data_IF_443909148051
#
_entry.id   IF_443909148051
#
_cell.length_a   1.000
_cell.length_b   1.000
_cell.length_c   1.000
_cell.angle_alpha   90.00
_cell.angle_beta   90.00
_cell.angle_gamma   90.00
#
_symmetry.space_group_name_H-M   'P 1'
#
loop_
_entity.id
_entity.type
_entity.pdbx_description
1 polymer ?
#
# COMPACT_ATOMS: atom_id res chain seq x y z
N UNK A 1 14.44 44.05 -12.59
CA UNK A 1 14.47 43.91 -11.64
C UNK A 1 12.74 42.61 -12.01
N UNK A 2 12.89 41.31 -12.58
CA UNK A 2 12.17 40.58 -12.52
C UNK A 2 12.17 39.31 -11.28
N UNK A 3 11.14 39.47 -10.47
CA UNK A 3 10.91 38.55 -9.60
C UNK A 3 10.74 37.16 -9.66
N UNK A 4 11.01 36.20 -9.65
CA UNK A 4 11.48 35.28 -9.84
C UNK A 4 10.43 34.05 -8.68
N UNK A 5 9.14 34.30 -8.91
CA UNK A 5 7.84 33.41 -7.56
C UNK A 5 8.35 31.77 -8.53
N UNK A 6 9.68 31.44 -7.65
CA UNK A 6 9.79 30.11 -7.20
C UNK A 6 8.46 29.28 -6.80
N UNK A 7 7.59 28.86 -7.51
CA UNK A 7 6.47 27.57 -7.56
C UNK A 7 7.60 26.22 -6.29
N UNK A 8 7.47 26.40 -5.48
CA UNK A 8 7.87 25.35 -4.91
C UNK A 8 6.61 24.20 -5.04
N UNK A 9 6.73 23.01 -5.38
CA UNK A 9 6.30 22.13 -6.00
C UNK A 9 5.71 21.49 -4.31
N UNK A 10 4.85 20.15 -4.05
CA UNK A 10 4.39 19.98 -2.65
C UNK A 10 5.78 19.01 -2.58
N UNK A 11 6.10 19.32 -1.11
CA UNK A 11 7.39 19.03 -0.59
C UNK A 11 6.95 16.93 -0.81
N UNK A 12 7.70 16.33 -1.80
CA UNK A 12 7.14 14.98 -1.51
C UNK A 12 7.97 14.30 -0.29
N UNK A 13 7.34 13.39 0.74
CA UNK A 13 7.90 12.88 1.66
C UNK A 13 9.26 12.02 1.22
N UNK A 14 9.92 12.63 2.18
CA UNK A 14 11.55 11.59 2.28
C UNK A 14 11.22 9.99 2.34
N UNK A 15 12.33 9.47 1.07
CA UNK A 15 12.40 8.16 0.96
C UNK A 15 11.53 7.43 0.43
N UNK A 16 11.62 7.83 -0.95
CA UNK A 16 10.72 7.12 -2.26
C UNK A 16 11.90 6.23 -3.12
N UNK A 17 11.83 4.91 -2.98
CA UNK A 17 12.45 4.14 -3.96
C UNK A 17 12.37 4.93 -5.56
N UNK A 18 13.64 4.82 -5.98
CA UNK A 18 13.12 5.31 -7.79
C UNK A 18 11.71 4.72 -8.51
N UNK A 19 11.55 3.30 -8.38
CA UNK A 19 10.32 2.92 -8.61
C UNK A 19 9.06 3.69 -8.24
N UNK A 20 9.35 4.28 -7.44
CA UNK A 20 7.62 4.72 -6.72
C UNK A 20 6.74 5.99 -7.55
N UNK A 21 7.79 6.80 -8.59
CA UNK A 21 7.07 7.65 -9.35
C UNK A 21 6.20 7.07 -10.45
N UNK A 22 7.14 6.15 -10.99
CA UNK A 22 6.06 4.86 -11.98
C UNK A 22 5.30 4.41 -11.47
N UNK A 23 5.55 3.84 -10.42
CA UNK A 23 4.29 2.78 -9.93
C UNK A 23 3.51 4.10 -9.50
N UNK A 24 3.09 5.20 -8.90
CA UNK A 24 2.07 6.41 -9.08
C UNK A 24 1.52 6.07 -10.49
N UNK A 25 2.46 6.76 -11.81
CA UNK A 25 2.12 6.76 -13.06
C UNK A 25 1.16 5.95 -13.35
N UNK A 26 1.45 4.30 -13.45
CA UNK A 26 0.74 3.19 -13.63
C UNK A 26 -0.22 3.23 -12.76
N UNK A 27 -0.35 3.26 -11.51
CA UNK A 27 -2.04 3.31 -11.17
C UNK A 27 -2.98 4.87 -11.44
N UNK A 28 -2.20 5.81 -11.52
CA UNK A 28 -3.18 7.12 -12.19
C UNK A 28 -3.55 6.69 -13.39
N UNK A 29 -2.97 6.06 -14.19
CA UNK A 29 -3.60 5.69 -15.70
C UNK A 29 -5.16 4.87 -15.33
N UNK A 30 -4.67 3.98 -14.06
CA UNK A 30 -5.77 2.98 -14.41
C UNK A 30 -6.96 3.30 -13.52
N UNK A 31 -7.06 4.22 -12.76
CA UNK A 31 -7.86 4.61 -11.76
C UNK A 31 -8.86 6.24 -12.10
N UNK A 32 -9.97 6.01 -12.12
CA UNK A 32 -10.86 7.09 -12.33
C UNK A 32 -11.64 7.40 -11.05
N UNK A 33 -12.26 8.91 -11.36
CA UNK A 33 -13.61 9.31 -10.94
C UNK A 33 -14.67 8.25 -9.95
N UNK A 34 -14.66 8.21 -8.82
CA UNK A 34 -15.60 6.82 -8.39
C UNK A 34 -15.09 5.73 -8.52
N UNK A 35 -13.55 5.70 -8.47
CA UNK A 35 -12.89 4.14 -7.86
C UNK A 35 -12.76 4.04 -6.77
N UNK A 36 -12.51 2.67 -5.72
CA UNK A 36 -11.81 2.44 -4.70
C UNK A 36 -10.18 1.81 -5.04
N UNK A 37 -9.36 2.12 -4.50
CA UNK A 37 -7.96 2.09 -3.88
C UNK A 37 -7.58 1.86 -2.58
N UNK A 38 -6.68 0.61 -2.57
CA UNK A 38 -6.36 0.61 -0.97
C UNK A 38 -4.97 0.10 -1.17
N UNK A 39 -4.36 1.05 -0.13
CA UNK A 39 -3.21 1.13 -0.11
C UNK A 39 -2.72 0.41 1.24
N UNK A 40 -1.70 -0.81 0.98
CA UNK A 40 -1.47 -1.14 1.98
C UNK A 40 0.38 -1.54 2.69
N UNK A 41 0.38 -0.49 4.19
CA UNK A 41 1.32 -0.07 4.55
C UNK A 41 1.68 1.66 3.53
N UNK A 42 0.51 2.09 3.72
CA UNK A 42 0.33 3.28 3.18
C UNK A 42 1.92 4.31 3.72
N UNK A 43 1.86 4.01 5.02
CA UNK A 43 3.05 5.19 5.66
C UNK A 43 2.51 6.63 5.44
N UNK A 44 2.76 7.50 4.83
CA UNK A 44 2.98 9.11 5.18
C UNK A 44 2.37 9.57 3.97
N UNK A 45 1.52 8.79 3.14
CA UNK A 45 0.58 8.66 2.36
C UNK A 45 1.00 9.08 0.63
N UNK A 46 2.20 8.42 0.32
CA UNK A 46 2.81 9.03 -0.81
C UNK A 46 1.86 8.67 -1.68
N UNK A 47 1.23 7.72 -2.00
CA UNK A 47 0.39 6.64 -3.22
C UNK A 47 -1.58 7.25 -2.78
N UNK A 48 -1.80 6.95 -1.46
CA UNK A 48 -2.70 7.44 -0.98
C UNK A 48 -3.22 8.79 -0.78
N UNK A 49 -2.60 9.95 -0.80
CA UNK A 49 -2.63 11.04 -0.86
C UNK A 49 -3.12 11.39 -2.74
N UNK A 50 -2.21 11.41 -3.32
CA UNK A 50 -2.39 11.75 -4.73
C UNK A 50 -3.12 10.98 -5.14
N UNK A 51 -4.01 9.96 -5.46
CA UNK A 51 -4.62 8.80 -5.85
C UNK A 51 -6.07 9.07 -5.53
N UNK A 52 -6.23 9.76 -3.94
CA UNK A 52 -7.47 10.13 -3.57
C UNK A 52 -8.07 11.67 -4.52
N UNK A 53 -6.94 12.48 -5.28
CA UNK A 53 -7.32 13.53 -6.10
C UNK A 53 -8.03 12.56 -7.08
N UNK A 54 -7.24 11.90 -7.69
CA UNK A 54 -7.90 10.98 -8.86
C UNK A 54 -9.23 10.45 -8.83
N UNK A 55 -9.78 9.69 -7.63
CA UNK A 55 -10.77 8.99 -7.34
C UNK A 55 -11.66 9.71 -6.72
N UNK A 56 -11.26 11.06 -6.51
CA UNK A 56 -12.63 11.71 -6.11
C UNK A 56 -13.02 11.86 -4.86
N UNK A 57 -14.68 12.37 -5.27
CA UNK A 57 -15.92 12.71 -3.83
C UNK A 57 -16.40 11.44 -4.26
N UNK A 58 -16.67 10.78 -5.30
CA UNK A 58 -17.46 9.79 -5.45
C UNK A 58 -16.66 8.23 -5.20
N UNK A 59 -15.20 8.55 -4.86
CA UNK A 59 -14.50 7.76 -4.92
C UNK A 59 -14.03 7.09 -3.40
N UNK A 60 -13.30 6.26 -2.63
CA UNK A 60 -12.84 6.21 -1.96
C UNK A 60 -10.94 5.61 -1.74
N UNK A 61 -10.56 6.26 -1.10
CA UNK A 61 -9.10 5.27 -0.51
C UNK A 61 -9.11 4.92 0.68
N UNK A 62 -9.09 3.56 0.43
CA UNK A 62 -8.75 2.39 2.04
C UNK A 62 -6.62 2.98 2.40
N UNK A 63 -6.55 3.52 3.15
CA UNK A 63 -5.34 3.20 3.85
C UNK A 63 -4.85 2.89 5.15
N UNK A 64 -3.66 1.95 4.81
CA UNK A 64 -3.81 0.68 6.23
C UNK A 64 -2.47 0.95 6.53
N UNK A 65 -1.95 1.41 7.93
CA UNK A 65 -0.92 2.06 8.42
C UNK A 65 -0.86 1.80 9.84
N UNK A 66 0.08 0.78 10.62
CA UNK A 66 0.21 -0.08 11.67
C UNK A 66 0.62 1.03 12.90
N UNK A 67 1.21 2.06 12.20
CA UNK A 67 1.89 2.83 13.46
C UNK A 67 0.98 4.44 13.47
N UNK A 68 0.53 3.94 14.66
CA UNK A 68 -0.01 5.96 15.16
C UNK A 68 0.19 6.86 14.87
N UNK A 69 1.67 7.23 14.93
CA UNK A 69 2.11 8.63 14.48
C UNK A 69 2.76 8.32 12.97
N UNK A 70 2.45 7.70 12.36
CA UNK A 70 2.37 7.54 10.57
C UNK A 70 1.36 7.56 10.14
N UNK A 71 0.27 7.13 11.07
CA UNK A 71 -0.91 7.24 10.38
C UNK A 71 -1.49 8.43 10.36
N UNK A 72 -1.11 9.16 11.62
CA UNK A 72 -1.22 11.03 11.82
C UNK A 72 -0.48 11.72 11.11
N UNK A 73 0.56 11.26 10.68
CA UNK A 73 1.46 12.22 9.62
C UNK A 73 0.51 11.72 7.95
N UNK A 74 0.25 10.81 7.95
CA UNK A 74 -0.66 10.86 6.60
C UNK A 74 -2.73 11.39 6.48
N UNK A 75 -3.08 11.35 7.86
CA UNK A 75 -3.69 12.17 8.41
C UNK A 75 -3.54 13.54 8.29
N UNK A 76 -2.67 14.44 8.37
CA UNK A 76 -1.90 15.66 8.53
C UNK A 76 -1.88 15.76 6.68
N UNK A 77 -0.97 15.02 6.04
CA UNK A 77 -0.90 15.54 4.65
C UNK A 77 -2.43 15.30 4.02
N UNK A 78 -3.55 14.80 4.30
CA UNK A 78 -4.04 14.38 3.69
C UNK A 78 -5.45 15.62 3.85
N UNK A 79 -5.21 16.14 5.14
CA UNK A 79 -5.47 17.69 5.48
C UNK A 79 -4.69 18.44 4.45
N UNK A 80 -3.77 18.49 4.62
CA UNK A 80 -2.73 19.73 3.59
C UNK A 80 -3.49 19.88 2.32
N UNK A 81 -3.62 18.36 2.12
CA UNK A 81 -4.09 18.44 0.21
C UNK A 81 -5.97 18.32 0.14
N UNK A 82 -6.71 18.81 1.04
CA UNK A 82 -7.83 18.11 0.95
C UNK A 82 -8.72 17.06 0.41
N UNK A 83 -7.85 16.22 0.72
CA UNK A 83 -8.67 14.94 0.63
C UNK A 83 -8.62 13.97 1.17
N UNK A 84 -8.99 14.74 2.33
CA UNK A 84 -9.09 14.22 3.96
C UNK A 84 -10.68 13.12 4.07
N UNK A 85 -11.87 13.72 3.56
CA UNK A 85 -12.70 13.10 2.90
C UNK A 85 -12.99 12.14 2.38
N UNK A 86 -12.13 11.40 1.29
CA UNK A 86 -12.09 10.60 0.55
C UNK A 86 -10.88 9.55 0.68
N UNK A 87 -9.84 9.63 2.12
CA UNK A 87 -9.37 8.81 2.59
C UNK A 87 -9.72 8.05 3.92
N UNK A 88 -10.14 6.89 3.81
CA UNK A 88 -9.83 6.16 5.12
C UNK A 88 -8.96 5.50 5.69
N UNK A 89 -7.96 6.17 6.88
CA UNK A 89 -7.19 5.53 7.52
C UNK A 89 -7.71 4.63 8.29
N UNK A 90 -6.84 3.82 8.34
CA UNK A 90 -7.19 2.06 9.38
C UNK A 90 -6.13 2.03 9.99
N UNK A 91 -5.65 2.39 11.68
CA UNK A 91 -4.64 2.15 12.10
C UNK A 91 -4.54 0.78 12.72
N UNK A 92 -4.34 -0.61 11.54
CA UNK A 92 -4.07 -1.54 12.07
C UNK A 92 -2.91 -2.06 10.93
N UNK A 93 -2.70 -3.61 11.30
CA UNK A 93 -2.00 -4.14 9.74
C UNK A 93 -2.84 -5.02 9.29
N UNK A 94 -2.93 -5.32 7.92
CA UNK A 94 -3.32 -6.55 7.28
C UNK A 94 -2.27 -7.80 7.12
N UNK A 95 -3.36 -8.84 7.42
CA UNK A 95 -2.81 -10.35 7.66
C UNK A 95 -3.63 -11.32 7.25
N UNK A 96 -3.46 -12.65 7.07
CA UNK A 96 -4.57 -13.49 6.71
C UNK A 96 -5.17 -14.01 7.68
N UNK A 97 -5.06 -13.74 9.38
CA UNK A 97 -5.97 -13.84 10.38
C UNK A 97 -5.92 -13.09 11.55
N UNK A 98 -7.33 -12.26 11.79
CA UNK A 98 -7.63 -11.61 12.75
C UNK A 98 -6.45 -11.81 14.43
N UNK A 99 -5.79 -11.29 14.71
CA UNK A 99 -5.38 -11.03 15.87
C UNK A 99 -4.47 -9.67 16.28
N UNK A 100 -3.13 -9.79 17.28
CA UNK A 100 -2.40 -8.69 17.53
C UNK A 100 -1.05 -9.01 16.77
N UNK A 101 0.26 -8.44 16.87
CA UNK A 101 1.44 -8.88 16.95
C UNK A 101 2.22 -7.39 17.18
N UNK A 102 3.86 -7.25 17.22
CA UNK A 102 5.04 -6.30 17.55
C UNK A 102 5.05 -5.76 16.09
N UNK A 103 4.80 -4.59 16.39
CA UNK A 103 5.60 -3.50 15.24
C UNK A 103 6.94 -3.24 16.10
N UNK A 104 8.28 -3.60 15.00
CA UNK A 104 9.42 -3.44 15.48
C UNK A 104 10.07 -2.32 14.82
N UNK A 105 11.23 -1.84 15.58
CA UNK A 105 11.68 -0.53 14.43
C UNK A 105 12.93 -1.13 14.33
N UNK A 106 13.51 -0.34 13.31
CA UNK A 106 14.95 -0.95 12.49
C UNK A 106 15.94 -1.01 13.73
N UNK A 107 16.75 -1.54 13.99
CA UNK A 107 17.88 -1.29 14.60
C UNK A 107 18.85 -0.58 14.45
N UNK A 108 18.93 -0.87 13.43
CA UNK A 108 20.09 0.42 12.78
C UNK A 108 19.47 2.28 12.67
N UNK A 109 18.20 2.20 12.66
CA UNK A 109 17.61 3.61 12.68
C UNK A 109 16.32 3.63 13.45
N UNK A 110 16.63 3.25 14.41
CA UNK A 110 15.27 3.20 15.51
C UNK A 110 14.38 4.33 15.46
N UNK A 111 14.86 5.36 15.83
CA UNK A 111 14.04 7.03 15.40
C UNK A 111 13.29 7.40 14.20
N UNK A 112 13.54 6.36 13.44
CA UNK A 112 13.01 6.45 11.99
C UNK A 112 11.46 6.12 11.90
N UNK A 113 10.36 6.13 12.01
CA UNK A 113 9.19 5.66 11.96
C UNK A 113 8.76 5.23 10.60
N UNK A 114 9.25 5.72 9.65
CA UNK A 114 9.18 4.97 8.49
C UNK A 114 9.81 3.82 8.43
N UNK A 115 10.59 3.23 9.32
CA UNK A 115 11.52 1.75 8.58
C UNK A 115 11.00 1.17 9.77
N UNK A 116 9.59 0.54 9.84
CA UNK A 116 9.14 0.02 10.78
C UNK A 116 8.45 -1.37 10.22
N UNK A 117 8.53 -2.82 10.88
CA UNK A 117 7.98 -3.43 10.42
C UNK A 117 7.54 -4.71 11.03
N UNK A 118 6.67 -5.28 10.86
CA UNK A 118 6.58 -6.69 11.56
C UNK A 118 6.79 -8.04 11.61
N UNK A 119 7.98 -8.34 10.53
CA UNK A 119 8.23 -9.16 9.97
C UNK A 119 10.26 -9.23 10.09
N UNK A 120 10.50 -7.66 9.37
CA UNK A 120 11.82 -7.42 9.50
C UNK A 120 12.96 -7.45 10.29
N UNK A 121 12.36 -6.64 11.39
CA UNK A 121 13.46 -6.69 12.75
C UNK A 121 13.23 -7.04 13.79
N UNK A 122 14.87 -7.61 14.01
CA UNK A 122 14.44 -7.74 15.69
C UNK A 122 14.88 -6.90 16.61
N UNK A 123 14.47 -5.50 16.24
CA UNK A 123 14.93 -4.43 16.97
C UNK A 123 13.75 -4.41 17.76
N UNK A 124 13.95 -3.42 18.63
CA UNK A 124 12.71 -2.86 20.12
C UNK A 124 10.94 -2.98 19.48
N UNK A 125 10.49 -3.51 20.01
CA UNK A 125 8.90 -3.46 20.47
C UNK A 125 8.57 -1.96 20.08
N UNK A 126 7.96 -0.92 19.29
CA UNK A 126 7.71 0.15 19.55
C UNK A 126 6.24 0.22 19.52
N UNK A 127 5.00 -1.02 19.37
CA UNK A 127 3.99 -0.59 19.86
C UNK A 127 3.20 -2.24 19.70
N UNK A 128 2.66 -2.56 19.73
CA UNK A 128 1.15 -3.68 19.46
C UNK A 128 0.47 -3.30 18.57
N UNK A 129 -0.03 -3.86 17.20
CA UNK A 129 -0.75 -4.00 16.50
C UNK A 129 -1.70 -4.76 16.33
N UNK A 130 -3.26 -4.02 16.13
CA UNK A 130 -4.01 -5.04 15.63
C UNK A 130 -3.61 -5.76 14.57
N UNK A 131 -4.18 -6.59 13.93
CA UNK A 131 -4.30 -7.22 12.60
C UNK A 131 -5.45 -8.10 12.36
N UNK A 132 -5.91 -7.37 11.09
CA UNK A 132 -7.26 -7.61 10.62
C UNK A 132 -7.20 -8.39 9.18
N UNK A 133 -7.83 -9.60 8.66
CA UNK A 133 -8.02 -9.82 7.23
C UNK A 133 -8.95 -8.88 6.53
N UNK A 134 -8.72 -8.44 5.30
CA UNK A 134 -9.15 -7.43 4.44
C UNK A 134 -10.57 -8.39 3.91
N UNK A 135 -11.02 -9.54 3.91
CA UNK A 135 -11.87 -9.90 3.65
C UNK A 135 -13.02 -10.03 4.94
N UNK A 136 -12.26 -9.97 5.89
CA UNK A 136 -13.19 -10.18 7.17
C UNK A 136 -13.63 -8.53 7.80
N UNK A 137 -12.46 -7.47 7.14
CA UNK A 137 -13.18 -6.33 6.83
C UNK A 137 -14.29 -5.49 6.36
N UNK A 138 -14.01 -6.47 4.57
CA UNK A 138 -15.13 -5.90 4.26
C UNK A 138 -16.88 -7.08 4.36
N UNK A 139 -16.23 -7.98 5.06
CA UNK A 139 -17.41 -9.08 5.42
C UNK A 139 -18.24 -8.12 6.73
N UNK A 140 -18.05 -7.37 7.47
CA UNK A 140 -17.97 -6.50 8.63
C UNK A 140 -18.56 -5.34 8.18
N UNK A 141 -18.15 -4.87 7.15
CA UNK A 141 -18.82 -3.47 6.13
C UNK A 141 -17.82 -1.96 7.08
N UNK A 142 -16.77 -3.00 7.46
CA UNK A 142 -15.64 -1.42 8.32
C UNK A 142 -15.23 -1.08 7.33
N UNK A 143 -15.10 -1.83 6.13
CA UNK A 143 -14.01 -1.42 4.41
C UNK A 143 -15.80 -1.25 3.30
N UNK A 144 -16.01 -0.51 3.22
CA UNK A 144 -16.73 -0.52 2.43
C UNK A 144 -16.64 -0.75 0.34
N UNK A 145 -16.59 -1.30 -0.24
CA UNK A 145 -16.64 -2.10 -1.09
C UNK A 145 -17.65 -2.01 -2.03
N UNK A 146 -19.02 -1.06 -1.83
CA UNK A 146 -20.26 -1.12 -2.85
C UNK A 146 -20.04 -0.97 -3.92
N UNK A 147 -18.57 -0.20 -4.76
CA UNK A 147 -18.45 -0.22 -6.42
C UNK A 147 -17.21 -0.85 -6.51
N UNK A 148 -16.89 -2.31 -5.92
CA UNK A 148 -15.95 -3.11 -5.92
C UNK A 148 -14.61 -2.42 -5.32
N UNK A 149 -13.30 -3.47 -5.54
CA UNK A 149 -11.93 -3.10 -5.38
C UNK A 149 -10.87 -2.83 -7.04
N UNK A 150 -11.00 -1.76 -7.18
CA UNK A 150 -10.27 -1.06 -8.36
C UNK A 150 -8.75 -1.45 -8.60
N UNK A 151 -8.16 -0.95 -7.63
CA UNK A 151 -6.33 -1.39 -7.57
C UNK A 151 -6.59 -1.05 -6.41
N UNK A 152 -4.94 -2.02 -6.17
CA UNK A 152 -4.22 -2.44 -4.87
C UNK A 152 -2.87 -2.07 -4.80
N UNK A 153 -2.39 -0.94 -3.66
CA UNK A 153 -0.81 -1.25 -3.60
C UNK A 153 -0.60 -2.48 -2.33
N UNK A 154 0.38 -3.11 -2.24
CA UNK A 154 0.88 -3.95 -0.78
C UNK A 154 2.22 -3.18 -0.75
N UNK A 155 2.62 -3.21 0.52
CA UNK A 155 4.41 -2.79 0.71
C UNK A 155 4.53 -3.07 2.16
N UNK A 156 4.49 -3.78 2.29
CA UNK A 156 4.58 -4.05 4.14
C UNK A 156 5.47 -5.27 4.89
N UNK A 157 7.00 -4.46 4.20
CA UNK A 157 7.86 -5.42 4.10
C UNK A 157 8.52 -6.57 4.64
N UNK A 158 7.66 -7.56 3.69
CA UNK A 158 7.53 -9.08 3.71
C UNK A 158 6.40 -9.56 4.04
N UNK A 159 5.44 -9.08 4.54
CA UNK A 159 4.17 -9.16 5.03
C UNK A 159 3.23 -9.79 3.90
N UNK A 160 3.74 -9.67 2.45
CA UNK A 160 2.45 -9.49 1.83
C UNK A 160 2.06 -10.76 1.30
N UNK A 161 2.27 -11.80 1.40
CA UNK A 161 1.67 -13.45 1.50
C UNK A 161 0.42 -13.37 2.47
N UNK A 162 0.69 -13.54 3.70
CA UNK A 162 -0.02 -12.51 4.58
C UNK A 162 -1.54 -12.23 4.49
N UNK A 163 -0.70 -10.44 3.59
CA UNK A 163 -1.93 -10.06 3.07
C UNK A 163 -2.77 -10.36 1.86
N UNK A 164 -1.88 -10.84 0.97
CA UNK A 164 -2.86 -11.58 -0.05
C UNK A 164 -3.44 -12.36 0.20
N UNK A 165 -3.09 -13.30 1.63
CA UNK A 165 -4.27 -14.62 1.61
C UNK A 165 -5.35 -14.29 2.41
N UNK A 166 -5.13 -13.16 3.04
CA UNK A 166 -6.11 -12.34 3.95
C UNK A 166 -7.41 -11.32 2.76
N UNK A 167 -6.76 -11.23 1.74
CA UNK A 167 -7.41 -10.47 0.71
C UNK A 167 -8.28 -11.37 -0.50
N UNK A 168 -8.64 -12.60 -0.14
CA UNK A 168 -8.24 -13.67 -1.42
C UNK A 168 -9.32 -13.70 -2.13
N UNK A 169 -10.30 -13.87 -1.30
CA UNK A 169 -11.85 -13.94 -1.70
C UNK A 169 -12.35 -12.29 -2.18
N UNK A 170 -11.81 -11.45 -1.92
CA UNK A 170 -12.03 -9.84 -2.56
C UNK A 170 -11.43 -9.98 -3.77
N UNK A 171 -10.03 -10.16 -3.99
CA UNK A 171 -9.13 -10.17 -4.95
C UNK A 171 -9.85 -11.27 -6.30
N UNK A 172 -10.86 -12.24 -5.82
CA UNK A 172 -11.43 -12.88 -6.67
C UNK A 172 -12.67 -12.21 -7.34
N UNK A 173 -13.46 -12.12 -6.47
CA UNK A 173 -14.41 -11.60 -6.43
C UNK A 173 -14.90 -9.85 -7.48
N UNK A 174 -13.52 -8.87 -7.22
CA UNK A 174 -13.92 -8.01 -7.44
C UNK A 174 -12.64 -7.66 -8.86
N UNK A 175 -11.74 -8.34 -8.55
CA UNK A 175 -10.74 -8.27 -10.00
C UNK A 175 -10.40 -7.16 -9.87
N UNK A 176 -9.63 -6.72 -9.09
CA UNK A 176 -8.88 -5.26 -9.39
C UNK A 176 -8.03 -5.28 -10.74
N UNK A 177 -7.87 -4.05 -11.48
CA UNK A 177 -7.29 -3.95 -12.65
C UNK A 177 -5.93 -3.94 -12.90
N UNK A 178 -5.41 -3.33 -11.66
CA UNK A 178 -3.77 -3.43 -11.15
C UNK A 178 -3.68 -3.79 -9.83
N UNK A 179 -2.85 -5.15 -9.37
CA UNK A 179 -2.12 -4.87 -7.71
C UNK A 179 -0.66 -4.95 -8.11
N UNK A 180 -0.22 -3.70 -7.29
CA UNK A 180 1.24 -3.62 -6.85
C UNK A 180 1.69 -3.72 -5.85
N UNK A 181 2.71 -4.89 -5.91
CA UNK A 181 2.84 -5.64 -4.84
C UNK A 181 4.81 -5.37 -4.86
N UNK A 182 5.34 -5.09 -3.69
CA UNK A 182 6.64 -5.46 -2.93
C UNK A 182 7.25 -6.83 -2.99
N UNK A 183 8.42 -6.78 -3.50
CA UNK A 183 8.77 -8.34 -4.10
C UNK A 183 10.09 -8.31 -4.12
N UNK A 184 10.64 -7.88 -2.66
CA UNK A 184 11.91 -8.25 -2.12
C UNK A 184 12.54 -9.02 -1.17
N UNK A 185 13.07 -10.10 -2.15
CA UNK A 185 13.37 -11.34 -1.88
C UNK A 185 13.82 -11.43 -0.70
N UNK A 186 14.89 -10.80 0.16
CA UNK A 186 15.41 -10.38 1.49
C UNK A 186 13.96 -10.21 2.26
N UNK A 187 13.38 -9.60 2.05
CA UNK A 187 11.94 -8.98 3.05
C UNK A 187 11.09 -10.42 3.38
N UNK A 188 10.74 -11.20 2.19
CA UNK A 188 9.54 -12.08 2.24
C UNK A 188 10.42 -13.49 2.69
N UNK A 189 11.75 -13.91 2.39
CA UNK A 189 12.28 -14.76 3.04
C UNK A 189 12.60 -14.98 4.42
N UNK A 190 12.40 -13.55 5.25
CA UNK A 190 12.61 -13.21 6.53
C UNK A 190 11.25 -13.87 6.58
N UNK A 191 9.96 -13.34 6.47
CA UNK A 191 8.64 -13.75 6.49
C UNK A 191 8.21 -15.03 6.26
N UNK A 192 9.40 -15.97 5.50
CA UNK A 192 8.61 -17.43 5.19
C UNK A 192 8.50 -17.72 4.37
N UNK A 193 8.63 -16.47 3.05
CA UNK A 193 7.73 -16.15 1.63
C UNK A 193 8.73 -16.16 0.73
N UNK A 194 8.57 -16.27 -0.78
CA UNK A 194 9.28 -16.15 -1.85
C UNK A 194 8.92 -15.23 -2.36
N UNK A 195 9.64 -14.09 -3.61
CA UNK A 195 8.83 -13.59 -4.51
C UNK A 195 8.36 -14.41 -5.77
N UNK A 196 8.83 -15.76 -5.69
CA UNK A 196 7.84 -17.46 -6.75
C UNK A 196 6.55 -17.38 -6.27
N UNK A 197 6.73 -17.50 -4.68
CA UNK A 197 5.09 -17.92 -4.52
C UNK A 197 4.11 -16.93 -4.08
N UNK A 198 4.56 -15.49 -4.07
CA UNK A 198 3.85 -14.27 -5.15
C UNK A 198 3.12 -14.44 -5.98
N UNK A 199 4.50 -14.73 -7.28
CA UNK A 199 3.69 -14.90 -8.53
C UNK A 199 2.91 -16.18 -8.71
N UNK A 200 2.87 -16.95 -8.01
CA UNK A 200 2.74 -18.23 -8.04
C UNK A 200 0.28 -18.05 -7.79
N UNK A 201 1.18 -17.59 -6.34
CA UNK A 201 -0.42 -16.85 -5.97
C UNK A 201 -1.34 -16.17 -6.76
N UNK A 202 -0.71 -15.08 -7.34
CA UNK A 202 -1.11 -14.14 -8.47
C UNK A 202 -1.89 -14.63 -9.74
N UNK A 203 -0.90 -15.91 -10.29
CA UNK A 203 -1.50 -16.79 -11.45
C UNK A 203 -2.89 -17.42 -10.98
N UNK A 204 -2.57 -18.08 -9.99
CA UNK A 204 -3.82 -18.60 -9.07
C UNK A 204 -5.03 -18.15 -8.91
N UNK A 205 -4.57 -16.81 -8.65
CA UNK A 205 -6.12 -15.63 -8.89
C UNK A 205 -6.49 -15.61 -11.10
N UNK A 206 -5.96 -16.21 -11.43
CA UNK A 206 -5.86 -15.37 -12.89
C UNK A 206 -5.64 -13.97 -13.47
N UNK A 207 -4.19 -13.50 -12.66
CA UNK A 207 -2.87 -12.93 -12.40
C UNK A 207 -2.00 -12.54 -13.24
N UNK A 208 -1.42 -12.03 -14.33
CA UNK A 208 -0.14 -12.12 -14.84
C UNK A 208 0.80 -11.19 -14.24
N UNK A 209 2.05 -10.87 -14.25
CA UNK A 209 2.59 -9.89 -14.62
C UNK A 209 3.09 -9.00 -15.43
N UNK A 210 3.17 -7.59 -15.37
CA UNK A 210 3.12 -6.61 -16.08
C UNK A 210 4.18 -6.20 -17.20
N UNK A 211 4.63 -6.76 -18.33
CA UNK A 211 5.65 -5.91 -18.38
C UNK A 211 5.23 -4.90 -19.95
N UNK A 212 6.31 -3.99 -19.00
CA UNK A 212 5.64 -2.36 -19.89
C UNK A 212 7.01 -2.06 -19.60
N UNK A 213 7.28 -1.34 -21.03
CA UNK A 213 8.25 -1.34 -21.88
C UNK A 213 8.50 0.16 -21.34
N UNK A 214 7.52 1.22 -20.21
CA UNK A 214 8.15 2.72 -19.86
C UNK A 214 8.38 2.82 -18.73
N UNK A 215 8.73 0.68 -18.08
CA UNK A 215 9.79 0.55 -17.24
C UNK A 215 10.91 0.43 -17.64
N UNK A 216 12.05 1.49 -18.02
CA UNK A 216 13.60 1.39 -18.35
C UNK A 216 14.18 0.55 -18.57
N UNK A 217 13.81 -0.40 -16.66
CA UNK A 217 14.70 -1.50 -16.17
C UNK A 217 12.73 -2.23 -15.70
N UNK A 218 13.80 -3.52 -15.74
CA UNK A 218 12.38 -4.22 -14.96
C UNK A 218 12.59 -4.02 -13.08
N UNK A 219 11.10 -3.76 -13.08
CA UNK A 219 10.90 -3.26 -11.72
C UNK A 219 11.76 -4.42 -10.57
N UNK A 220 12.53 -3.86 -9.57
CA UNK A 220 13.37 -5.07 -9.25
C UNK A 220 13.27 -5.11 -7.77
N UNK A 221 12.45 -4.16 -6.84
CA UNK A 221 11.97 -4.00 -5.92
C UNK A 221 10.15 -4.45 -5.55
N UNK A 222 9.23 -4.08 -6.97
CA UNK A 222 8.05 -4.44 -6.97
C UNK A 222 7.72 -5.00 -8.10
N UNK A 223 6.21 -5.74 -8.28
CA UNK A 223 5.95 -6.46 -9.10
C UNK A 223 4.51 -5.33 -9.47
N UNK A 224 4.19 -5.54 -11.29
CA UNK A 224 2.95 -5.21 -11.05
C UNK A 224 2.04 -6.11 -11.49
N UNK A 225 0.46 -6.38 -10.89
CA UNK A 225 -0.15 -7.80 -11.75
C UNK A 225 -1.34 -7.19 -12.30
N UNK A 226 -1.97 -7.79 -13.63
CA UNK A 226 -3.23 -7.04 -13.92
C UNK A 226 -3.98 -8.40 -14.17
N UNK A 227 -4.76 -8.33 -14.88
CA UNK A 227 -6.04 -9.84 -15.11
C UNK A 227 -5.32 -10.16 -16.32
N UNK A 228 -5.09 -11.68 -16.37
CA UNK A 228 -4.49 -12.41 -17.35
C UNK A 228 -5.88 -12.64 -18.67
#
# INVERSE_FOLDING_TARGET
>A
MSEDTGQQGPLLPNACSEEHPVLLSLLTEVLTDGDVFVDVGANTGYFAVPIAKIVGKAGRVHAFEPAADVAEELRKAARAQGVEPWITVHELALGSVDGSTSLRADPEHPDDSTKRSLFMWDGPTVAEVVVRSFDGLVASGEVDLTTGLHAVKIDVEGGEMPVLAGMRQTLERDRPRMIVIETIEGHLRRAGSTVAAIHAFMRDLGYRAMNDARVARPLELNAVFVPG
#
